data_IF_859402610184
#
_entry.id   IF_859402610184
#
_cell.length_a   1.000
_cell.length_b   1.000
_cell.length_c   1.000
_cell.angle_alpha   90.00
_cell.angle_beta   90.00
_cell.angle_gamma   90.00
#
_symmetry.space_group_name_H-M   'P 1'
#
loop_
_entity.id
_entity.type
_entity.pdbx_description
1 polymer ?
#
# COMPACT_ATOMS: atom_id res chain seq x y z
N UNK A 1 -4.68 -24.70 18.43
CA UNK A 1 -4.61 -22.98 17.93
C UNK A 1 -3.88 -22.50 16.70
N UNK A 2 -4.45 -23.44 15.62
CA UNK A 2 -3.41 -23.28 14.25
C UNK A 2 -4.62 -22.01 12.99
N UNK A 3 -5.86 -22.71 13.29
CA UNK A 3 -6.74 -22.30 11.99
C UNK A 3 -7.23 -20.71 12.27
N UNK A 4 -7.22 -20.28 13.03
CA UNK A 4 -8.22 -18.95 13.59
C UNK A 4 -7.09 -18.06 13.09
N UNK A 5 -5.86 -18.56 13.43
CA UNK A 5 -4.24 -17.18 13.01
C UNK A 5 -4.34 -17.31 11.54
N UNK A 6 -4.16 -18.74 10.75
CA UNK A 6 -4.13 -18.50 8.89
C UNK A 6 -5.21 -17.73 8.97
N UNK A 7 -6.35 -17.87 9.49
CA UNK A 7 -7.48 -17.15 9.06
C UNK A 7 -7.73 -15.55 9.10
N UNK A 8 -6.95 -15.10 10.28
CA UNK A 8 -6.51 -13.76 10.50
C UNK A 8 -5.26 -13.39 9.57
N UNK A 9 -4.13 -14.14 9.19
CA UNK A 9 -3.24 -13.70 8.58
C UNK A 9 -3.52 -13.41 7.23
N UNK A 10 -4.33 -14.20 6.23
CA UNK A 10 -4.81 -13.86 5.03
C UNK A 10 -5.33 -12.52 4.80
N UNK A 11 -5.74 -11.98 5.28
CA UNK A 11 -6.56 -11.00 5.88
C UNK A 11 -5.23 -9.44 5.86
N UNK A 12 -4.52 -9.48 6.40
CA UNK A 12 -3.39 -8.20 6.38
C UNK A 12 -2.86 -8.11 5.18
N UNK A 13 -2.38 -6.61 5.12
CA UNK A 13 -2.18 -6.09 4.18
C UNK A 13 -0.21 -6.66 3.77
N UNK A 14 0.17 -6.54 2.60
CA UNK A 14 1.75 -7.56 2.59
C UNK A 14 2.56 -6.73 1.28
N UNK A 15 3.27 -6.27 1.58
CA UNK A 15 4.82 -5.70 0.77
C UNK A 15 5.36 -6.60 -0.35
N UNK A 16 4.99 -7.93 -0.37
CA UNK A 16 5.73 -9.21 -0.88
C UNK A 16 5.92 -9.25 -2.34
N UNK A 17 5.84 -8.25 -2.94
CA UNK A 17 5.90 -8.18 -4.46
C UNK A 17 7.09 -7.30 -5.11
N UNK A 18 8.11 -7.89 -5.69
CA UNK A 18 8.53 -6.67 -6.38
C UNK A 18 9.08 -6.19 -8.02
N UNK A 19 9.45 -5.27 -8.37
CA UNK A 19 9.80 -5.39 -9.59
C UNK A 19 10.62 -4.33 -9.81
N UNK A 20 11.68 -4.19 -10.88
CA UNK A 20 12.80 -3.04 -11.20
C UNK A 20 11.61 -1.87 -12.12
N UNK A 21 10.58 -2.23 -12.93
CA UNK A 21 9.68 -1.25 -13.36
C UNK A 21 8.35 -1.42 -12.90
N UNK A 22 7.68 0.48 -12.52
CA UNK A 22 6.54 0.50 -12.48
C UNK A 22 5.35 0.70 -13.86
N UNK A 23 6.39 0.29 -14.88
CA UNK A 23 5.83 -0.41 -15.95
C UNK A 23 5.04 -1.95 -16.36
N UNK A 24 5.68 -2.54 -15.76
CA UNK A 24 5.67 -4.08 -15.38
C UNK A 24 4.42 -4.44 -14.21
N UNK A 25 3.69 -3.46 -13.78
CA UNK A 25 2.64 -3.67 -12.79
C UNK A 25 1.02 -3.91 -13.50
N UNK A 26 0.36 -4.80 -13.16
CA UNK A 26 -0.80 -5.37 -13.97
C UNK A 26 -1.74 -4.20 -13.49
N UNK A 27 -2.97 -4.26 -14.05
CA UNK A 27 -3.74 -3.52 -14.48
C UNK A 27 -4.61 -3.42 -13.08
N UNK A 28 -4.57 -4.77 -12.26
CA UNK A 28 -5.34 -4.93 -11.10
C UNK A 28 -3.82 -5.81 -10.35
N UNK A 29 -4.30 -5.66 -8.71
CA UNK A 29 -3.04 -6.18 -7.81
C UNK A 29 -4.02 -7.02 -7.04
N UNK A 30 -3.51 -8.20 -6.83
CA UNK A 30 -3.99 -9.06 -5.98
C UNK A 30 -4.67 -8.62 -4.39
N UNK A 31 -5.85 -8.97 -4.20
CA UNK A 31 -6.12 -8.05 -3.08
C UNK A 31 -5.44 -8.56 -1.94
N UNK A 32 -4.84 -7.16 -1.39
CA UNK A 32 -4.33 -6.72 -0.02
C UNK A 32 -2.83 -6.66 -0.42
N UNK A 33 -1.93 -6.78 -1.23
CA UNK A 33 -0.72 -7.28 -2.04
C UNK A 33 -0.49 -5.72 -2.72
N UNK A 34 0.73 -5.32 -2.14
CA UNK A 34 1.45 -3.89 -2.54
C UNK A 34 2.96 -4.42 -3.66
N UNK A 35 3.38 -3.97 -3.94
CA UNK A 35 4.54 -3.68 -4.57
C UNK A 35 5.44 -3.07 -4.65
N UNK A 36 6.56 -3.40 -4.24
CA UNK A 36 7.51 -2.44 -4.26
C UNK A 36 8.47 -2.45 -5.67
N UNK A 37 8.34 -1.20 -6.16
CA UNK A 37 9.56 -1.04 -7.43
C UNK A 37 10.92 -0.56 -6.54
N UNK A 38 11.92 -1.23 -6.88
CA UNK A 38 13.34 -0.99 -6.82
C UNK A 38 13.99 -0.53 -8.08
N UNK A 39 14.60 -0.17 -8.07
CA UNK A 39 15.88 0.55 -8.60
C UNK A 39 17.61 0.65 -8.68
N UNK A 40 17.81 0.03 -9.01
CA UNK A 40 19.73 -0.15 -8.54
C UNK A 40 20.13 -0.13 -6.78
N UNK A 41 18.80 -1.70 -6.63
CA UNK A 41 18.75 -2.09 -5.58
C UNK A 41 18.00 -0.70 -4.33
N UNK A 42 17.52 0.09 -4.83
CA UNK A 42 16.82 1.03 -3.87
C UNK A 42 15.07 0.64 -3.99
N UNK A 43 14.50 0.92 -3.21
CA UNK A 43 13.00 1.15 -2.87
C UNK A 43 12.71 2.70 -3.62
N UNK A 44 12.24 2.81 -4.46
CA UNK A 44 11.34 4.01 -4.88
C UNK A 44 10.09 3.93 -5.14
N UNK A 45 9.13 3.43 -4.99
CA UNK A 45 7.68 3.32 -5.01
C UNK A 45 7.17 1.73 -4.24
N UNK A 46 5.94 2.46 -3.70
CA UNK A 46 5.03 1.35 -2.63
C UNK A 46 3.69 1.71 -3.92
N UNK A 47 3.32 0.57 -4.38
CA UNK A 47 2.46 0.81 -5.15
C UNK A 47 1.13 -0.24 -4.74
N UNK A 48 0.14 -0.08 -4.61
CA UNK A 48 -1.30 -0.86 -4.54
C UNK A 48 -2.35 -0.29 -4.82
N UNK A 49 -3.48 -1.50 -5.02
CA UNK A 49 -4.53 -0.34 -4.77
C UNK A 49 -5.59 0.15 -3.93
N UNK A 50 -6.29 1.04 -3.77
CA UNK A 50 -6.63 1.51 -2.49
C UNK A 50 -7.74 0.46 -1.87
N UNK A 51 -7.45 0.15 -0.71
CA UNK A 51 -8.53 -0.20 0.45
C UNK A 51 -9.96 0.01 0.18
N UNK A 52 -10.44 1.29 -0.23
CA UNK A 52 -12.01 1.79 -0.49
C UNK A 52 -12.68 1.01 -1.39
N UNK A 53 -12.05 0.46 -2.02
CA UNK A 53 -12.85 -0.89 -3.41
C UNK A 53 -13.78 0.38 -4.53
N UNK A 54 -13.05 1.88 -4.49
CA UNK A 54 -13.42 2.58 -5.20
C UNK A 54 -12.12 1.94 -7.04
N UNK A 55 -11.52 0.95 -6.59
CA UNK A 55 -11.00 1.13 -7.92
C UNK A 55 -9.87 2.12 -8.14
N UNK A 56 -9.16 2.56 -7.09
CA UNK A 56 -7.77 3.94 -7.90
C UNK A 56 -6.49 3.23 -7.06
N UNK A 57 -5.53 3.45 -7.84
CA UNK A 57 -4.03 2.87 -7.15
C UNK A 57 -3.57 3.96 -6.09
N UNK A 58 -2.74 3.70 -5.39
CA UNK A 58 -2.05 4.11 -4.60
C UNK A 58 -0.32 4.35 -4.93
N UNK A 59 -0.03 5.72 -5.15
CA UNK A 59 1.84 5.21 -5.33
C UNK A 59 2.31 6.18 -4.13
N UNK A 60 3.27 5.21 -3.41
CA UNK A 60 3.95 6.25 -2.58
C UNK A 60 4.83 6.08 -2.69
N UNK A 61 5.40 7.17 -2.65
CA UNK A 61 7.01 7.65 -2.79
C UNK A 61 7.67 7.07 -1.77
N UNK A 62 9.17 6.02 -2.08
CA UNK A 62 9.89 5.63 -1.21
C UNK A 62 11.60 5.97 -1.12
N UNK A 63 11.56 6.74 -2.20
CA UNK A 63 12.78 7.78 -2.43
C UNK A 63 13.52 8.84 -1.43
N UNK A 64 14.13 8.25 -0.75
CA UNK A 64 14.72 9.05 0.16
C UNK A 64 14.89 10.62 -0.19
N UNK A 65 15.65 11.10 -1.28
CA UNK A 65 16.03 12.38 -1.91
C UNK A 65 14.53 13.39 -2.39
N UNK A 66 13.36 12.59 -2.03
CA UNK A 66 12.69 13.45 -2.48
C UNK A 66 11.28 13.68 -1.33
N UNK A 67 10.83 14.48 -1.46
CA UNK A 67 8.73 14.48 -0.30
C UNK A 67 7.70 14.40 -1.00
N UNK A 68 6.60 14.38 -1.05
CA UNK A 68 6.69 13.25 0.90
C UNK A 68 7.39 11.95 0.65
N UNK A 69 7.81 11.61 1.67
CA UNK A 69 8.39 10.08 2.04
C UNK A 69 7.66 8.78 2.32
N UNK A 70 7.58 7.80 2.16
CA UNK A 70 6.80 7.08 3.44
C UNK A 70 8.51 5.87 3.67
N UNK A 71 8.35 5.64 4.45
CA UNK A 71 8.66 4.26 4.58
C UNK A 71 7.90 3.01 5.20
N UNK A 72 8.75 1.98 4.80
CA UNK A 72 8.40 0.22 4.93
C UNK A 72 8.91 0.13 6.13
N UNK A 73 8.41 0.50 7.16
CA UNK A 73 8.98 -0.10 8.95
C UNK A 73 9.04 -2.01 8.36
N UNK A 74 7.61 -2.45 7.92
CA UNK A 74 7.28 -3.86 7.80
C UNK A 74 6.92 -4.56 7.02
N UNK A 75 6.99 -5.56 5.89
CA UNK A 75 6.58 -6.04 4.46
C UNK A 75 5.31 -7.68 4.66
N UNK A 76 5.84 -7.83 6.08
CA UNK A 76 4.45 -9.00 5.84
C UNK A 76 4.83 -9.48 7.36
N UNK A 77 3.62 -8.82 8.20
CA UNK A 77 2.29 -7.90 7.59
C UNK A 77 2.82 -5.84 7.64
N UNK A 78 2.31 -5.80 6.77
CA UNK A 78 2.94 -4.12 6.25
C UNK A 78 2.28 -3.03 7.02
N UNK A 79 3.72 -2.26 7.40
CA UNK A 79 3.17 -1.19 8.07
C UNK A 79 4.72 -0.51 7.84
N UNK A 80 3.59 0.84 7.17
CA UNK A 80 3.79 2.19 6.77
C UNK A 80 3.83 3.88 7.65
N UNK A 81 4.91 4.06 7.66
CA UNK A 81 4.76 5.61 8.09
C UNK A 81 5.42 6.63 7.06
N UNK A 82 4.68 7.86 6.93
CA UNK A 82 3.35 8.29 7.77
C UNK A 82 2.01 7.36 7.21
N UNK A 83 0.86 8.22 7.69
CA UNK A 83 -0.34 7.69 6.98
C UNK A 83 -0.33 8.16 5.46
N UNK A 84 -1.26 7.03 4.85
CA UNK A 84 -1.35 7.06 3.49
C UNK A 84 -2.33 8.60 2.87
N UNK A 85 -2.39 9.41 2.56
CA UNK A 85 -3.19 10.80 2.03
C UNK A 85 -3.00 10.52 0.84
N UNK A 86 -4.15 10.20 0.25
CA UNK A 86 -4.27 10.09 -0.91
C UNK A 86 -5.57 10.97 -1.73
N UNK A 87 -5.45 11.65 -2.65
CA UNK A 87 -6.27 12.61 -3.70
C UNK A 87 -6.63 12.01 -4.98
N UNK A 88 -7.82 11.26 -5.20
CA UNK A 88 -8.21 11.13 -6.32
C UNK A 88 -9.55 11.68 -6.84
N UNK A 89 -9.79 11.22 -8.57
CA UNK A 89 -10.65 11.51 -9.31
C UNK A 89 -12.14 11.15 -8.25
N UNK A 90 -11.90 9.96 -7.70
CA UNK A 90 -12.76 9.18 -7.04
C UNK A 90 -13.12 9.62 -5.30
N UNK A 91 -12.50 10.71 -5.31
CA UNK A 91 -12.08 11.50 -3.77
C UNK A 91 -10.93 11.64 -2.98
N UNK A 92 -11.01 11.49 -2.24
CA UNK A 92 -10.25 11.41 -0.64
C UNK A 92 -9.97 10.52 0.27
N UNK A 93 -8.92 9.74 0.21
CA UNK A 93 -8.66 8.48 1.51
C UNK A 93 -7.40 8.91 2.02
N UNK A 94 -7.72 8.94 3.83
CA UNK A 94 -6.74 9.34 4.69
C UNK A 94 -6.90 8.33 5.61
N UNK A 95 -5.86 7.46 5.69
CA UNK A 95 -5.65 6.15 6.68
C UNK A 95 -4.03 5.63 6.90
N UNK A 96 -4.00 4.81 8.09
CA UNK A 96 -2.62 4.65 8.62
C UNK A 96 -3.16 2.63 8.15
N UNK A 97 -1.91 2.26 7.54
CA UNK A 97 -1.59 0.82 7.90
C UNK A 97 -0.69 0.47 8.60
N UNK A 98 -0.82 -0.50 9.46
CA UNK A 98 -0.23 -0.88 10.60
C UNK A 98 -0.79 -2.40 10.79
N UNK A 99 0.85 -3.69 11.10
CA UNK A 99 0.52 -4.69 11.28
C UNK A 99 -0.67 -5.45 10.07
N UNK A 100 -0.70 -4.85 8.75
CA UNK A 100 -1.34 -5.00 7.87
C UNK A 100 -2.84 -4.86 8.01
N UNK A 101 -3.39 -4.26 9.20
CA UNK A 101 -4.72 -3.72 9.10
C UNK A 101 -4.57 -1.87 8.98
N UNK A 102 -5.67 -1.94 8.09
CA UNK A 102 -6.10 -0.31 7.02
C UNK A 102 -6.80 0.31 8.85
N UNK A 103 -6.75 1.25 9.34
CA UNK A 103 -7.51 2.22 10.11
C UNK A 103 -7.63 3.98 9.47
N UNK A 104 -8.96 3.66 8.99
CA UNK A 104 -9.05 5.11 8.34
C UNK A 104 -9.02 6.16 9.54
N UNK A 105 -9.04 7.45 9.49
CA UNK A 105 -9.10 8.53 9.11
C UNK A 105 -10.08 9.51 8.59
N UNK A 106 -10.01 9.63 7.39
CA UNK A 106 -10.67 10.19 6.35
C UNK A 106 -11.18 9.40 5.18
N UNK A 107 -12.60 9.23 5.28
CA UNK A 107 -12.70 9.10 3.71
C UNK A 107 -14.05 10.18 2.96
N UNK A 108 -13.96 10.86 2.54
CA UNK A 108 -14.86 11.23 1.16
C UNK A 108 -14.91 10.76 -0.31
N UNK A 109 -15.83 10.95 -0.65
CA UNK A 109 -16.16 10.39 -1.94
C UNK A 109 -16.70 11.47 -3.13
N UNK A 110 -16.11 11.74 -4.01
CA UNK A 110 -16.51 12.86 -5.27
C UNK A 110 -17.70 12.24 -5.60
N UNK A 111 -18.93 12.71 -5.76
CA UNK A 111 -20.19 11.88 -6.50
C UNK A 111 -20.41 12.81 -8.02
#
# INVERSE_FOLDING_TARGET
MGILKSIRYWRRWKADLSTSSAADIPVRLPVRRAVVVESAGRPKWLIFDCPCDRGHRVMLNLDRGNRPLWRIADRYPLTLYPSVDERSSVGHCHYVVRDGYVRWIERTDHR
#
